data_IF_918256332601
#
_entry.id   IF_918256332601
#
_cell.length_a   1.000
_cell.length_b   1.000
_cell.length_c   1.000
_cell.angle_alpha   90.00
_cell.angle_beta   90.00
_cell.angle_gamma   90.00
#
_symmetry.space_group_name_H-M   'P 1'
#
loop_
_entity.id
_entity.type
_entity.pdbx_description
1 polymer ?
#
# COMPACT_ATOMS: atom_id res chain seq x y z
N UNK A 1 3.61 -10.13 -3.40
CA UNK A 1 3.71 -8.90 -4.52
C UNK A 1 3.44 -7.84 -3.47
N UNK A 2 4.29 -6.79 -3.96
CA UNK A 2 3.92 -5.50 -4.02
C UNK A 2 3.47 -4.74 -4.57
N UNK A 3 2.34 -3.65 -4.25
CA UNK A 3 1.66 -2.05 -5.34
C UNK A 3 2.36 -1.28 -4.49
N UNK A 4 2.97 -0.25 -5.56
CA UNK A 4 3.44 0.80 -4.87
C UNK A 4 2.61 1.89 -5.06
N UNK A 5 1.88 2.89 -4.19
CA UNK A 5 1.74 4.07 -4.73
C UNK A 5 2.22 5.10 -4.79
N UNK A 6 2.39 6.25 -5.92
CA UNK A 6 3.16 7.71 -5.51
C UNK A 6 2.49 8.40 -4.49
N UNK A 7 3.34 9.47 -3.48
CA UNK A 7 2.52 9.87 -2.49
C UNK A 7 1.75 11.24 -3.22
N UNK A 8 0.80 12.00 -2.84
CA UNK A 8 0.03 12.70 -2.88
C UNK A 8 0.70 14.03 -2.92
N UNK A 9 0.15 15.30 -3.62
CA UNK A 9 0.55 16.53 -3.42
C UNK A 9 0.93 17.08 -2.11
N UNK A 10 0.35 16.65 -1.31
CA UNK A 10 0.28 17.23 0.40
C UNK A 10 0.59 15.81 1.26
N UNK A 11 1.47 16.28 2.44
CA UNK A 11 2.26 15.70 3.37
C UNK A 11 1.05 15.00 3.91
N UNK A 12 -0.38 15.57 4.10
CA UNK A 12 -1.85 14.89 4.95
C UNK A 12 -2.17 14.00 3.97
N UNK A 13 -2.54 14.08 3.00
CA UNK A 13 -3.19 13.05 1.96
C UNK A 13 -2.49 12.29 1.91
N UNK A 14 -0.91 12.33 1.85
CA UNK A 14 -0.32 11.26 1.63
C UNK A 14 0.08 9.78 3.13
N UNK A 15 -0.42 10.71 4.07
CA UNK A 15 -0.33 10.33 5.28
C UNK A 15 -1.62 9.34 5.49
N UNK A 16 -2.47 9.89 5.13
CA UNK A 16 -4.15 9.36 4.94
C UNK A 16 -4.13 7.88 4.16
N UNK A 17 -3.68 8.35 3.22
CA UNK A 17 -3.80 6.69 2.02
C UNK A 17 -1.84 5.98 2.72
N UNK A 18 -0.84 6.68 3.25
CA UNK A 18 -0.31 5.19 4.19
C UNK A 18 -0.64 4.17 5.11
N UNK A 19 -1.73 4.85 5.94
CA UNK A 19 -2.70 4.28 6.69
C UNK A 19 -3.69 3.30 5.99
N UNK A 20 -4.26 4.08 4.88
CA UNK A 20 -4.93 2.95 4.18
C UNK A 20 -4.38 1.56 3.45
N UNK A 21 -3.23 1.92 3.16
CA UNK A 21 -1.86 1.26 2.83
C UNK A 21 -1.77 -0.12 3.78
N UNK A 22 -1.42 0.11 4.95
CA UNK A 22 -1.31 -0.29 6.41
C UNK A 22 -2.37 -1.50 6.49
N UNK A 23 -3.56 -0.69 6.24
CA UNK A 23 -4.83 -1.48 6.57
C UNK A 23 -5.10 -2.62 5.86
N UNK A 24 -4.83 -2.40 4.52
CA UNK A 24 -5.06 -3.04 3.24
C UNK A 24 -3.84 -4.13 2.90
N UNK A 25 -2.55 -3.87 3.46
CA UNK A 25 -1.76 -5.09 3.86
C UNK A 25 -2.25 -5.94 5.24
N UNK A 26 -2.59 -5.35 6.25
CA UNK A 26 -2.93 -5.93 7.32
C UNK A 26 -3.68 -7.20 7.01
N UNK A 27 -4.98 -6.78 5.75
CA UNK A 27 -5.94 -8.38 5.65
C UNK A 27 -5.25 -9.32 4.99
N UNK A 28 -3.86 -9.14 5.02
CA UNK A 28 -3.07 -10.38 4.04
C UNK A 28 -3.80 -10.65 3.00
N UNK A 29 -4.39 -10.43 1.71
CA UNK A 29 -5.16 -10.58 0.92
C UNK A 29 -4.34 -11.35 0.06
N UNK A 30 -4.05 -12.37 -0.52
CA UNK A 30 -3.49 -13.31 -1.52
C UNK A 30 -4.51 -13.63 -3.02
N UNK A 31 -3.69 -13.38 -3.72
CA UNK A 31 -4.08 -12.76 -5.15
C UNK A 31 -4.50 -14.49 -5.63
N UNK A 32 -5.41 -14.24 -6.30
CA UNK A 32 -6.54 -15.42 -6.50
C UNK A 32 -5.37 -16.69 -7.40
N UNK A 33 -5.31 -17.83 -7.28
CA UNK A 33 -4.70 -19.02 -7.99
C UNK A 33 -3.25 -18.79 -7.59
N UNK A 34 -2.82 -18.05 -6.95
CA UNK A 34 -1.34 -17.73 -6.42
C UNK A 34 -1.03 -17.63 -5.12
N UNK A 35 -0.16 -18.14 -4.19
CA UNK A 35 0.20 -18.00 -3.08
C UNK A 35 0.95 -16.55 -2.81
N UNK A 36 0.68 -15.47 -3.91
CA UNK A 36 1.20 -14.60 -3.56
C UNK A 36 0.28 -12.98 -2.61
N UNK A 37 0.85 -13.04 -1.55
CA UNK A 37 0.34 -11.65 -0.57
C UNK A 37 0.49 -10.80 -0.83
N UNK A 38 -0.97 -9.98 -1.23
CA UNK A 38 -0.78 -8.73 -1.69
C UNK A 38 0.06 -7.42 -0.43
N UNK A 39 0.75 -6.79 -0.86
CA UNK A 39 1.18 -5.70 -0.19
C UNK A 39 1.25 -4.15 -0.43
N UNK A 40 0.76 -3.36 0.10
CA UNK A 40 0.15 -2.14 -0.20
C UNK A 40 1.65 -1.02 0.81
N UNK A 41 2.29 -0.17 -0.49
CA UNK A 41 3.58 0.39 0.45
C UNK A 41 3.61 2.34 -0.46
N UNK A 42 3.69 2.93 0.09
CA UNK A 42 3.72 4.24 -0.45
C UNK A 42 5.01 4.41 -1.40
N UNK A 43 5.37 5.14 -2.01
CA UNK A 43 6.79 5.39 -2.45
C UNK A 43 7.29 6.78 -1.72
N UNK A 44 8.46 6.68 -1.13
CA UNK A 44 9.29 6.89 -0.56
C UNK A 44 9.96 8.41 -1.08
N UNK A 45 9.09 9.56 -1.04
CA UNK A 45 10.03 10.90 -1.99
C UNK A 45 11.42 11.18 -1.26
N UNK A 46 12.48 11.01 -1.79
CA UNK A 46 13.50 10.74 -1.46
C UNK A 46 13.81 12.00 -1.97
#
# INVERSE_FOLDING_TARGET
>A
MTIRLDPLPTSRETAAIAELCEHLTATRTTYPGTDLTLRYEIKNRT
#
